data_IF_336926223196
#
_entry.id   IF_336926223196
#
_cell.length_a   1.000
_cell.length_b   1.000
_cell.length_c   1.000
_cell.angle_alpha   90.00
_cell.angle_beta   90.00
_cell.angle_gamma   90.00
#
_symmetry.space_group_name_H-M   'P 1'
#
loop_
_entity.id
_entity.type
_entity.pdbx_description
1 polymer ?
#
# COMPACT_ATOMS: atom_id res chain seq x y z
N UNK A 1 4.95 34.80 71.32
CA UNK A 1 5.98 33.63 70.47
C UNK A 1 5.36 32.31 69.78
N UNK A 2 5.12 31.45 70.38
CA UNK A 2 4.61 29.92 70.22
C UNK A 2 3.91 29.82 68.74
N UNK A 3 3.09 30.89 68.59
CA UNK A 3 2.58 30.60 67.28
C UNK A 3 2.67 31.11 66.37
N UNK A 4 4.02 32.23 66.04
CA UNK A 4 4.52 32.94 65.24
C UNK A 4 5.92 31.45 64.93
N UNK A 5 6.29 30.69 65.69
CA UNK A 5 7.24 29.36 65.92
C UNK A 5 6.23 28.44 65.13
N UNK A 6 4.99 28.10 65.35
CA UNK A 6 4.30 27.17 64.93
C UNK A 6 3.84 27.36 63.12
N UNK A 7 3.99 28.90 62.72
CA UNK A 7 3.15 29.45 61.31
C UNK A 7 4.78 29.47 60.75
N UNK A 8 6.47 29.08 61.14
CA UNK A 8 7.14 28.89 60.67
C UNK A 8 7.70 27.49 60.18
N UNK A 9 7.35 26.65 61.43
CA UNK A 9 7.78 25.21 61.14
C UNK A 9 6.15 24.82 59.99
N UNK A 10 5.29 24.78 60.06
CA UNK A 10 3.90 24.90 58.67
C UNK A 10 4.51 25.63 57.68
N UNK A 11 5.21 26.64 57.70
CA UNK A 11 5.80 26.60 56.23
C UNK A 11 6.76 26.26 55.52
N UNK A 12 7.76 25.51 56.76
CA UNK A 12 9.34 24.51 56.39
C UNK A 12 8.70 23.75 55.84
N UNK A 13 7.22 23.09 56.96
CA UNK A 13 6.72 21.51 56.36
C UNK A 13 6.29 21.51 54.51
N UNK A 14 5.89 22.56 54.36
CA UNK A 14 5.11 22.86 52.81
C UNK A 14 6.53 23.12 51.78
N UNK A 15 7.58 23.66 52.23
CA UNK A 15 8.46 23.63 51.24
C UNK A 15 9.47 21.68 51.64
N UNK A 16 9.37 21.26 52.07
CA UNK A 16 10.33 19.87 52.16
C UNK A 16 8.72 19.33 51.28
N UNK A 17 8.16 19.38 51.06
CA UNK A 17 7.00 18.41 50.07
C UNK A 17 7.36 18.87 48.49
N UNK A 18 7.80 19.91 48.08
CA UNK A 18 7.82 20.36 46.94
C UNK A 18 9.05 19.59 45.82
N UNK A 19 10.12 18.81 45.90
CA UNK A 19 10.85 18.31 45.07
C UNK A 19 9.78 17.14 44.72
N UNK A 20 9.62 17.44 43.43
CA UNK A 20 8.74 17.18 42.26
C UNK A 20 10.30 15.95 41.62
N UNK A 21 9.31 14.79 40.69
CA UNK A 21 10.57 13.61 40.21
C UNK A 21 11.63 14.82 39.42
N UNK A 22 12.60 14.12 39.95
CA UNK A 22 14.13 14.54 39.26
C UNK A 22 13.88 14.30 37.33
N UNK A 23 14.79 14.94 36.50
CA UNK A 23 14.90 14.45 34.97
C UNK A 23 15.24 12.66 35.05
N UNK A 24 15.89 12.71 35.70
CA UNK A 24 16.59 10.71 35.66
C UNK A 24 15.42 10.07 35.86
N UNK A 25 14.44 10.22 36.63
CA UNK A 25 13.42 9.51 37.06
C UNK A 25 12.07 9.63 36.11
N UNK A 26 11.89 11.01 35.58
CA UNK A 26 11.05 10.88 34.44
C UNK A 26 11.55 9.91 33.22
N UNK A 27 12.78 10.26 32.44
CA UNK A 27 13.40 9.75 31.74
C UNK A 27 13.21 7.88 31.96
N UNK A 28 13.19 7.77 33.10
CA UNK A 28 13.19 5.79 33.48
C UNK A 28 11.61 5.99 33.38
N UNK A 29 10.68 6.33 33.70
CA UNK A 29 9.31 6.47 32.93
C UNK A 29 8.88 6.61 31.78
N UNK A 30 9.48 7.48 30.63
CA UNK A 30 9.01 7.09 29.53
C UNK A 30 10.11 6.30 28.63
N UNK A 31 11.13 5.85 29.09
CA UNK A 31 11.78 4.68 28.89
C UNK A 31 10.98 3.31 28.61
N UNK A 32 10.22 3.34 30.17
CA UNK A 32 9.37 1.96 30.35
C UNK A 32 8.18 2.23 29.68
N UNK A 33 8.10 3.31 28.92
CA UNK A 33 6.47 3.25 28.13
C UNK A 33 7.03 3.01 27.02
N UNK A 34 8.44 3.44 26.45
CA UNK A 34 8.33 2.62 24.90
C UNK A 34 8.65 1.39 24.95
N UNK A 35 9.56 0.65 26.05
CA UNK A 35 9.04 -0.71 25.99
C UNK A 35 8.23 -1.41 25.63
N UNK A 36 6.96 -1.04 27.18
CA UNK A 36 6.27 -1.31 26.60
C UNK A 36 5.16 -1.30 25.31
N UNK A 37 5.76 -0.10 24.44
CA UNK A 37 4.79 0.14 23.39
C UNK A 37 5.76 -0.84 22.65
N UNK A 38 7.04 -0.92 22.46
CA UNK A 38 7.76 -2.49 21.70
C UNK A 38 7.05 -3.54 22.00
N UNK A 39 7.12 -3.97 23.48
CA UNK A 39 6.27 -5.46 23.56
C UNK A 39 5.02 -5.51 23.27
N UNK A 40 4.00 -4.44 22.70
CA UNK A 40 2.96 -4.07 21.73
C UNK A 40 2.69 -3.96 20.05
N UNK A 41 4.27 -4.20 19.68
CA UNK A 41 4.88 -4.10 18.23
C UNK A 41 4.36 -2.45 18.08
N UNK A 42 3.99 -1.87 19.20
CA UNK A 42 4.12 -0.41 18.38
C UNK A 42 5.56 0.65 18.54
N UNK A 43 6.27 -0.06 17.20
CA UNK A 43 7.52 0.60 17.20
C UNK A 43 7.84 2.27 16.73
N UNK A 44 6.61 2.70 16.32
CA UNK A 44 6.69 3.97 15.84
C UNK A 44 6.46 5.01 17.22
N UNK A 45 5.41 4.78 18.23
CA UNK A 45 5.29 5.36 18.93
C UNK A 45 6.54 5.03 20.01
N UNK A 46 7.28 4.05 20.11
CA UNK A 46 7.83 3.41 21.18
C UNK A 46 9.49 4.95 20.55
N UNK A 47 9.84 4.90 19.64
CA UNK A 47 10.91 5.99 18.66
C UNK A 47 10.53 7.13 18.93
N UNK A 48 9.32 7.69 19.29
CA UNK A 48 8.64 9.07 19.57
C UNK A 48 9.40 8.81 20.54
N UNK A 49 9.17 8.43 21.66
CA UNK A 49 9.24 8.41 23.14
C UNK A 49 10.90 8.29 23.49
N UNK A 50 11.41 7.28 22.81
CA UNK A 50 12.91 7.29 23.22
C UNK A 50 13.45 8.55 22.58
N UNK A 51 13.29 9.23 21.22
CA UNK A 51 13.58 10.23 20.67
C UNK A 51 13.69 11.61 21.15
N UNK A 52 12.18 11.97 22.07
CA UNK A 52 12.24 12.81 22.90
C UNK A 52 12.93 13.14 24.16
N UNK A 53 13.38 11.96 24.66
CA UNK A 53 14.05 12.22 25.93
C UNK A 53 15.14 13.10 26.05
N UNK A 54 16.26 13.33 25.12
CA UNK A 54 17.04 14.25 25.30
C UNK A 54 16.99 15.71 25.12
N UNK A 55 15.27 15.38 24.52
CA UNK A 55 15.01 16.95 24.64
C UNK A 55 14.12 17.15 26.30
N UNK A 56 13.57 16.29 26.38
CA UNK A 56 12.67 17.27 27.35
C UNK A 56 13.47 17.22 28.78
N UNK A 57 14.49 15.84 28.85
CA UNK A 57 15.42 15.74 29.95
C UNK A 57 16.83 15.88 30.29
N UNK A 58 17.32 17.48 29.38
CA UNK A 58 18.82 17.61 29.45
C UNK A 58 19.84 17.19 30.40
N UNK A 59 19.18 16.97 31.56
CA UNK A 59 19.95 16.50 32.79
C UNK A 59 19.87 14.56 33.32
N UNK A 60 19.10 13.91 31.96
CA UNK A 60 19.21 12.43 32.52
C UNK A 60 20.47 12.09 31.15
N UNK A 61 21.85 12.40 31.43
CA UNK A 61 22.83 11.88 29.97
C UNK A 61 22.79 10.30 30.33
N UNK A 62 22.90 9.67 31.42
CA UNK A 62 22.65 8.00 31.41
C UNK A 62 21.28 7.71 30.99
N UNK A 63 20.13 8.13 30.98
CA UNK A 63 18.63 7.80 30.16
C UNK A 63 18.64 7.80 28.62
N UNK A 64 19.20 9.02 28.56
CA UNK A 64 19.64 9.87 27.21
C UNK A 64 20.03 8.78 26.21
N UNK A 65 21.56 8.39 27.04
CA UNK A 65 22.30 6.99 26.06
C UNK A 65 21.56 5.83 25.83
N UNK A 66 20.84 5.13 26.84
CA UNK A 66 20.23 3.92 27.17
C UNK A 66 18.49 4.05 26.00
N UNK A 67 18.39 4.97 25.95
CA UNK A 67 17.23 5.36 25.08
C UNK A 67 17.63 5.58 23.57
N UNK A 68 19.04 5.94 23.22
CA UNK A 68 19.41 6.45 21.39
C UNK A 68 19.78 4.58 21.45
N UNK A 69 20.54 3.82 22.75
CA UNK A 69 20.71 2.58 22.29
C UNK A 69 19.58 0.90 22.00
N UNK A 70 18.33 1.88 22.64
CA UNK A 70 17.10 1.19 22.82
C UNK A 70 16.58 1.43 21.41
N UNK A 71 16.90 2.66 20.69
CA UNK A 71 16.23 3.47 19.46
C UNK A 71 17.17 2.27 18.34
N UNK A 72 18.69 2.84 18.49
CA UNK A 72 19.13 2.32 17.61
C UNK A 72 19.31 0.68 17.14
N UNK A 73 18.80 -0.06 18.00
CA UNK A 73 18.19 -1.82 17.88
C UNK A 73 17.20 -1.96 17.41
N UNK A 74 15.90 -1.03 17.79
CA UNK A 74 14.90 -1.13 16.53
C UNK A 74 14.99 -0.58 15.37
N UNK A 75 16.39 0.49 15.31
CA UNK A 75 16.03 0.40 13.90
C UNK A 75 16.90 -0.31 13.48
N UNK A 76 17.80 -0.85 13.70
CA UNK A 76 18.40 -2.49 12.94
C UNK A 76 17.36 -3.16 12.57
N UNK A 77 16.72 -3.37 13.97
CA UNK A 77 15.62 -4.48 13.66
C UNK A 77 14.68 -4.50 12.35
N UNK A 78 14.03 -3.04 12.42
CA UNK A 78 13.26 -2.47 11.16
C UNK A 78 14.53 -2.37 10.10
N UNK A 79 15.15 -2.19 9.85
CA UNK A 79 16.36 -2.22 8.66
C UNK A 79 16.32 -3.83 7.93
N UNK A 80 16.42 -4.40 9.07
CA UNK A 80 16.88 -6.10 8.66
C UNK A 80 15.12 -6.79 7.59
N UNK A 81 14.19 -6.28 8.83
CA UNK A 81 13.18 -6.64 7.70
C UNK A 81 12.49 -6.01 6.50
N UNK A 82 13.25 -4.85 6.56
CA UNK A 82 13.09 -4.22 5.10
C UNK A 82 13.89 -4.81 3.80
N UNK A 83 15.24 -5.18 4.19
CA UNK A 83 15.76 -5.87 3.95
C UNK A 83 15.79 -7.29 3.64
N UNK A 84 14.70 -7.98 3.74
CA UNK A 84 14.11 -9.55 4.10
C UNK A 84 12.85 -8.97 2.81
N UNK A 85 11.87 -7.95 3.52
CA UNK A 85 11.29 -7.70 2.23
C UNK A 85 11.11 -7.49 1.07
N UNK A 86 12.68 -6.66 0.63
CA UNK A 86 13.49 -6.54 -0.36
C UNK A 86 13.41 -7.64 -1.34
N UNK A 87 14.58 -8.36 -0.41
CA UNK A 87 15.00 -10.23 -1.01
C UNK A 87 13.80 -10.80 -1.68
N UNK A 88 13.14 -11.17 -0.86
CA UNK A 88 11.43 -11.84 -1.32
C UNK A 88 10.75 -11.05 -2.36
N UNK A 89 10.63 -9.76 -2.39
CA UNK A 89 10.09 -8.84 -3.20
C UNK A 89 10.52 -9.01 -4.75
N UNK A 90 11.91 -8.99 -5.00
CA UNK A 90 12.79 -9.22 -5.61
C UNK A 90 12.57 -10.39 -6.02
N UNK A 91 12.39 -11.70 -5.82
CA UNK A 91 12.21 -13.23 -6.16
C UNK A 91 10.81 -12.92 -7.21
N UNK A 92 9.81 -12.03 -6.52
CA UNK A 92 8.46 -12.67 -6.92
C UNK A 92 8.71 -12.01 -8.45
N UNK A 93 9.06 -10.33 -8.46
CA UNK A 93 9.20 -9.52 -9.63
C UNK A 93 9.93 -9.85 -10.57
N UNK A 94 11.07 -11.08 -10.16
CA UNK A 94 12.12 -11.19 -11.22
C UNK A 94 11.40 -12.43 -11.73
N UNK A 95 10.74 -13.83 -11.22
CA UNK A 95 9.88 -14.22 -11.58
C UNK A 95 8.81 -14.11 -12.32
N UNK A 96 7.95 -13.12 -12.00
CA UNK A 96 6.41 -13.33 -13.05
C UNK A 96 6.60 -11.98 -13.87
N UNK A 97 8.00 -11.12 -13.74
CA UNK A 97 7.57 -10.25 -14.87
C UNK A 97 8.08 -10.23 -16.42
N UNK A 98 8.59 -11.55 -16.04
CA UNK A 98 8.84 -12.22 -17.57
C UNK A 98 7.00 -13.07 -18.45
N UNK A 99 6.23 -12.78 -17.57
CA UNK A 99 5.21 -13.10 -18.52
C UNK A 99 4.84 -11.77 -18.78
N UNK A 100 5.39 -10.77 -18.73
CA UNK A 100 5.03 -9.44 -19.33
C UNK A 100 5.33 -8.99 -20.82
N UNK A 101 5.02 -8.03 -21.35
CA UNK A 101 5.46 -7.16 -22.07
C UNK A 101 5.45 -5.67 -21.96
N UNK A 102 6.73 -5.21 -21.80
CA UNK A 102 6.99 -3.76 -21.54
C UNK A 102 6.21 -2.85 -23.33
N UNK A 103 5.19 -2.22 -22.60
CA UNK A 103 5.24 -1.41 -23.59
C UNK A 103 5.15 0.43 -23.27
N UNK A 104 5.66 1.57 -23.77
CA UNK A 104 5.70 2.70 -23.36
C UNK A 104 6.00 3.32 -24.85
N UNK A 105 4.59 3.92 -24.75
CA UNK A 105 4.37 4.98 -25.85
C UNK A 105 5.17 6.35 -25.42
N UNK A 106 5.42 7.56 -26.50
CA UNK A 106 6.24 8.53 -26.90
C UNK A 106 5.88 9.30 -25.59
N UNK A 107 4.70 9.68 -25.06
CA UNK A 107 3.73 10.07 -23.83
C UNK A 107 3.34 9.47 -23.03
N UNK A 108 3.63 8.15 -22.88
CA UNK A 108 3.39 8.10 -21.49
C UNK A 108 4.52 7.87 -20.35
N UNK A 109 4.16 8.71 -19.01
CA UNK A 109 4.83 9.18 -18.12
C UNK A 109 5.70 7.87 -17.70
N UNK A 110 4.89 6.56 -17.88
CA UNK A 110 5.24 4.89 -16.94
C UNK A 110 5.31 4.25 -18.16
N UNK A 111 6.25 3.00 -18.06
CA UNK A 111 5.85 2.04 -18.62
C UNK A 111 4.74 0.66 -18.09
N UNK A 112 3.80 0.46 -19.31
CA UNK A 112 2.78 0.03 -18.82
C UNK A 112 3.10 -2.07 -19.32
N UNK A 113 2.88 -2.58 -18.64
CA UNK A 113 3.10 -4.31 -18.50
C UNK A 113 1.94 -4.97 -18.67
N UNK A 114 1.93 -5.36 -20.05
CA UNK A 114 0.84 -6.25 -20.67
C UNK A 114 1.13 -8.05 -20.62
N UNK A 115 0.08 -8.60 -19.80
CA UNK A 115 0.26 -10.13 -19.76
C UNK A 115 0.49 -10.49 -21.55
N UNK A 116 1.29 -11.69 -21.34
CA UNK A 116 1.74 -12.61 -22.76
C UNK A 116 0.70 -12.54 -23.58
N UNK A 117 -0.19 -13.48 -22.31
CA UNK A 117 -1.67 -13.81 -23.01
C UNK A 117 -2.59 -13.15 -23.56
N UNK A 118 -2.98 -11.84 -22.91
CA UNK A 118 -3.54 -10.96 -23.56
C UNK A 118 -3.00 -9.86 -24.75
N UNK A 119 -2.21 -10.75 -25.50
CA UNK A 119 -2.06 -9.62 -26.57
C UNK A 119 -2.70 -9.30 -27.79
N UNK A 120 -3.14 -8.12 -28.36
CA UNK A 120 -3.45 -7.88 -29.27
C UNK A 120 -4.02 -9.09 -30.24
N UNK A 121 -3.49 -10.06 -30.80
CA UNK A 121 -3.97 -11.06 -31.71
C UNK A 121 -4.76 -11.92 -31.98
N UNK A 122 -5.17 -11.72 -30.01
CA UNK A 122 -6.53 -12.73 -29.86
C UNK A 122 -7.69 -11.75 -29.75
N UNK A 123 -7.98 -10.07 -29.70
CA UNK A 123 -8.71 -9.50 -29.22
C UNK A 123 -9.36 -8.91 -30.32
N UNK A 124 -9.11 -8.86 -31.52
CA UNK A 124 -9.40 -8.06 -33.09
C UNK A 124 -11.41 -7.76 -32.98
N UNK A 125 -11.49 -9.36 -32.27
CA UNK A 125 -13.18 -9.42 -33.03
C UNK A 125 -14.32 -10.14 -31.53
N UNK A 126 -13.62 -9.62 -30.60
CA UNK A 126 -14.61 -10.08 -29.34
C UNK A 126 -14.73 -9.19 -28.51
N UNK A 127 -15.61 -9.34 -27.29
CA UNK A 127 -15.39 -8.75 -26.35
C UNK A 127 -14.20 -9.41 -25.35
N UNK A 128 -14.17 -8.54 -24.42
CA UNK A 128 -13.16 -8.67 -23.47
C UNK A 128 -12.42 -8.07 -22.47
N UNK A 129 -11.65 -8.44 -21.12
CA UNK A 129 -11.58 -8.15 -20.12
C UNK A 129 -10.01 -7.83 -19.89
N UNK A 130 -8.78 -6.80 -19.97
CA UNK A 130 -7.67 -6.73 -19.76
C UNK A 130 -7.02 -6.16 -18.49
N UNK A 131 -6.23 -6.65 -18.10
CA UNK A 131 -5.22 -6.06 -17.07
C UNK A 131 -4.28 -5.56 -17.68
N UNK A 132 -3.76 -4.43 -17.06
CA UNK A 132 -2.68 -3.52 -17.32
C UNK A 132 -1.81 -3.20 -15.80
N UNK A 133 -0.82 -2.99 -15.75
CA UNK A 133 0.46 -3.30 -14.73
C UNK A 133 1.32 -1.95 -15.01
N UNK A 134 1.36 -1.24 -14.16
CA UNK A 134 2.88 -0.41 -14.48
C UNK A 134 4.14 -0.48 -13.45
N UNK A 135 5.06 -0.01 -13.73
CA UNK A 135 6.05 0.01 -12.72
C UNK A 135 6.12 0.21 -11.55
N UNK A 136 5.22 1.21 -11.29
CA UNK A 136 4.94 1.49 -9.95
C UNK A 136 4.18 0.44 -9.35
N UNK A 137 3.14 -0.48 -9.75
CA UNK A 137 2.90 -1.82 -9.13
C UNK A 137 0.66 -0.98 -9.42
N UNK A 138 0.23 0.18 -10.20
CA UNK A 138 -0.53 0.64 -10.33
C UNK A 138 -1.35 -0.26 -11.40
N UNK A 139 -2.49 -1.39 -10.60
CA UNK A 139 -3.24 -1.92 -11.79
C UNK A 139 -4.52 -0.58 -12.65
N UNK A 140 -4.53 -1.24 -13.55
CA UNK A 140 -6.04 -0.73 -14.45
C UNK A 140 -6.64 -1.98 -15.15
N UNK A 141 -8.20 -1.51 -15.23
CA UNK A 141 -8.35 -2.98 -15.55
C UNK A 141 -9.44 -2.18 -16.72
N UNK A 142 -9.49 -2.86 -18.18
CA UNK A 142 -10.22 -2.16 -18.90
C UNK A 142 -11.45 -3.40 -19.44
N UNK A 143 -12.48 -2.98 -19.84
CA UNK A 143 -13.60 -3.68 -20.45
C UNK A 143 -13.61 -3.56 -21.84
N UNK A 144 -13.75 -4.41 -22.69
CA UNK A 144 -13.53 -3.87 -24.06
C UNK A 144 -14.74 -4.51 -25.09
N UNK A 145 -15.64 -4.12 -25.28
CA UNK A 145 -16.93 -4.34 -25.87
C UNK A 145 -17.14 -4.38 -27.52
N UNK A 146 -17.18 -5.38 -28.21
CA UNK A 146 -17.06 -5.67 -29.72
C UNK A 146 -18.55 -6.06 -29.91
N UNK A 147 -19.49 -5.48 -30.80
CA UNK A 147 -20.57 -6.08 -31.69
C UNK A 147 -21.18 -5.02 -32.42
N UNK A 148 -22.72 -5.31 -33.43
CA UNK A 148 -22.89 -4.75 -33.90
C UNK A 148 -24.02 -3.30 -33.35
N UNK A 149 -24.10 -3.47 -32.35
CA UNK A 149 -24.90 -2.08 -31.77
C UNK A 149 -24.21 -1.66 -30.35
N UNK A 150 -24.08 0.04 -30.11
CA UNK A 150 -23.72 0.07 -29.10
C UNK A 150 -24.63 -0.38 -27.80
N UNK A 151 -23.62 -0.54 -26.48
CA UNK A 151 -24.16 -0.71 -25.58
C UNK A 151 -24.18 0.04 -24.78
N UNK A 152 -23.26 1.03 -24.86
CA UNK A 152 -22.93 2.18 -24.17
C UNK A 152 -22.75 1.74 -22.65
N UNK A 153 -21.86 0.92 -22.69
CA UNK A 153 -21.32 0.35 -20.75
C UNK A 153 -20.67 1.60 -20.10
N UNK A 154 -20.77 1.37 -19.07
CA UNK A 154 -20.02 2.45 -18.29
C UNK A 154 -19.76 1.45 -16.72
N UNK A 155 -20.18 0.16 -16.62
CA UNK A 155 -19.35 -0.25 -15.62
C UNK A 155 -19.28 -2.13 -16.18
N UNK A 156 -18.44 -2.74 -14.92
CA UNK A 156 -18.51 -3.98 -15.15
C UNK A 156 -18.44 -4.67 -13.75
N UNK A 157 -19.24 -5.89 -13.85
CA UNK A 157 -19.69 -6.56 -12.87
C UNK A 157 -19.22 -7.73 -13.17
N UNK A 158 -18.69 -8.44 -11.48
CA UNK A 158 -17.94 -9.88 -12.12
C UNK A 158 -18.63 -10.74 -10.92
N UNK A 159 -19.41 -11.79 -12.01
CA UNK A 159 -20.46 -12.74 -10.81
C UNK A 159 -20.04 -14.27 -10.96
N UNK A 160 -20.16 -15.41 -10.19
CA UNK A 160 -19.70 -16.86 -10.51
C UNK A 160 -19.67 -17.42 -8.92
N UNK A 161 -19.88 -18.92 -8.82
CA UNK A 161 -19.92 -19.16 -7.32
C UNK A 161 -20.81 -18.70 -6.48
N UNK A 162 -21.28 -17.76 -6.46
CA UNK A 162 -21.86 -16.85 -5.22
C UNK A 162 -20.94 -15.35 -4.99
N UNK A 163 -20.07 -15.18 -5.66
CA UNK A 163 -18.79 -13.90 -5.89
C UNK A 163 -19.71 -12.81 -6.40
N UNK A 164 -19.30 -12.08 -6.08
CA UNK A 164 -20.17 -10.53 -6.94
C UNK A 164 -18.93 -9.27 -6.27
N UNK A 165 -18.24 -8.85 -7.68
CA UNK A 165 -17.64 -7.48 -7.11
C UNK A 165 -18.04 -6.71 -8.55
N UNK A 166 -17.83 -5.60 -8.24
CA UNK A 166 -18.43 -4.74 -9.07
C UNK A 166 -17.67 -3.17 -9.49
N UNK A 167 -17.33 -2.71 -10.39
CA UNK A 167 -16.19 -1.29 -10.81
C UNK A 167 -17.22 -0.27 -10.67
N UNK A 168 -17.00 1.03 -9.96
CA UNK A 168 -17.56 2.44 -10.29
C UNK A 168 -17.73 2.34 -11.69
N UNK A 169 -18.79 3.26 -11.64
CA UNK A 169 -19.29 3.88 -13.68
C UNK A 169 -18.65 4.73 -14.10
N UNK A 170 -18.11 4.52 -15.06
CA UNK A 170 -17.41 5.87 -16.03
C UNK A 170 -18.51 5.98 -16.81
N UNK A 171 -18.87 7.34 -16.56
CA UNK A 171 -19.91 8.07 -17.65
C UNK A 171 -19.12 7.90 -19.45
N UNK A 172 -19.98 7.88 -20.44
CA UNK A 172 -19.81 8.22 -21.53
C UNK A 172 -18.62 8.70 -22.27
N UNK A 173 -19.10 10.25 -21.45
CA UNK A 173 -18.65 11.59 -22.14
C UNK A 173 -17.20 11.48 -21.17
N UNK A 174 -16.80 10.83 -20.37
CA UNK A 174 -15.16 10.47 -19.63
C UNK A 174 -14.74 10.25 -20.51
N UNK A 175 -13.39 10.84 -20.31
CA UNK A 175 -11.67 10.43 -21.04
C UNK A 175 -11.45 9.09 -20.97
N UNK A 176 -12.00 8.33 -19.89
CA UNK A 176 -11.73 6.80 -19.57
C UNK A 176 -12.69 5.78 -20.62
N UNK A 177 -13.60 6.66 -21.13
CA UNK A 177 -14.68 5.78 -21.84
C UNK A 177 -14.82 6.17 -23.40
N UNK A 178 -14.18 5.22 -24.16
CA UNK A 178 -13.62 5.45 -25.58
C UNK A 178 -14.73 4.81 -26.64
N UNK A 179 -15.33 5.66 -26.88
CA UNK A 179 -16.28 4.57 -28.50
C UNK A 179 -15.25 4.63 -29.85
N UNK A 180 -15.51 3.45 -30.70
CA UNK A 180 -14.94 4.24 -31.75
C UNK A 180 -15.80 3.00 -32.79
N UNK A 181 -15.75 3.19 -34.38
CA UNK A 181 -16.90 2.59 -35.30
C UNK A 181 -15.59 2.10 -36.50
N UNK A 182 -15.59 0.86 -36.78
CA UNK A 182 -14.74 0.18 -38.11
C UNK A 182 -15.50 -0.66 -38.29
N UNK A 183 -15.60 -0.39 -39.75
CA UNK A 183 -16.55 -0.89 -40.98
C UNK A 183 -17.93 -2.07 -40.39
N UNK A 184 -19.04 -0.90 -38.90
CA UNK A 184 -19.81 -1.17 -39.62
C UNK A 184 -20.07 -2.37 -37.94
N UNK A 185 -18.60 -2.18 -37.30
CA UNK A 185 -18.61 -2.94 -35.85
C UNK A 185 -18.33 -1.60 -34.94
N UNK A 186 -19.17 -1.85 -33.53
CA UNK A 186 -18.81 -0.69 -32.30
C UNK A 186 -17.86 -1.58 -31.61
N UNK A 187 -17.20 -0.77 -31.35
CA UNK A 187 -16.34 -0.99 -30.26
C UNK A 187 -16.10 0.33 -28.72
N UNK A 188 -16.27 -0.51 -27.85
CA UNK A 188 -16.25 0.39 -26.53
C UNK A 188 -15.34 0.22 -25.85
N UNK A 189 -14.25 0.87 -25.57
CA UNK A 189 -13.61 0.36 -23.98
C UNK A 189 -13.56 1.35 -23.26
N UNK A 190 -13.68 1.21 -21.60
CA UNK A 190 -13.99 1.51 -20.29
C UNK A 190 -12.82 1.30 -19.78
N UNK A 191 -12.23 2.24 -19.12
CA UNK A 191 -11.01 1.94 -18.61
C UNK A 191 -11.13 2.75 -16.65
N UNK A 192 -11.03 1.54 -16.06
CA UNK A 192 -11.15 1.64 -14.49
C UNK A 192 -9.66 1.61 -13.92
N UNK A 193 -9.47 2.76 -12.76
CA UNK A 193 -8.16 3.10 -12.47
C UNK A 193 -8.47 2.73 -10.65
N UNK A 194 -7.53 2.39 -9.76
CA UNK A 194 -7.27 2.61 -8.70
C UNK A 194 -8.42 1.62 -7.82
N UNK A 195 -8.96 2.61 -7.32
CA UNK A 195 -10.06 2.49 -6.07
C UNK A 195 -11.56 1.70 -7.09
N UNK A 196 -11.52 1.97 -8.67
CA UNK A 196 -12.41 1.98 -9.47
C UNK A 196 -12.54 0.05 -10.00
N UNK A 197 -11.54 -0.06 -9.78
CA UNK A 197 -11.53 -1.55 -10.26
C UNK A 197 -10.57 -2.58 -9.24
N UNK A 198 -10.35 -1.61 -7.88
CA UNK A 198 -9.29 -3.14 -6.92
C UNK A 198 -10.00 -3.52 -6.43
N UNK A 199 -11.74 -4.03 -6.18
CA UNK A 199 -12.44 -4.83 -5.67
C UNK A 199 -12.58 -5.88 -6.97
N UNK A 200 -13.02 -5.41 -7.96
CA UNK A 200 -12.47 -6.71 -8.77
C UNK A 200 -11.75 -7.13 -9.07
N UNK A 201 -10.48 -6.75 -9.27
CA UNK A 201 -8.97 -7.09 -10.02
C UNK A 201 -8.85 -8.41 -8.31
N UNK A 202 -9.42 -8.02 -7.16
CA UNK A 202 -8.91 -8.83 -5.99
C UNK A 202 -9.76 -9.99 -6.32
N UNK A 203 -11.04 -9.81 -6.71
CA UNK A 203 -12.08 -11.09 -6.44
C UNK A 203 -11.48 -11.91 -7.43
N UNK A 204 -10.97 -11.79 -9.00
CA UNK A 204 -10.46 -12.79 -9.85
C UNK A 204 -8.89 -13.06 -9.61
N UNK A 205 -8.56 -11.98 -8.68
CA UNK A 205 -7.15 -12.78 -8.77
C UNK A 205 -7.06 -13.94 -7.37
N UNK A 206 -7.79 -13.67 -6.64
CA UNK A 206 -8.15 -14.48 -5.35
C UNK A 206 -9.15 -15.64 -5.67
N UNK A 207 -9.46 -15.96 -7.00
CA UNK A 207 -10.62 -17.08 -7.27
C UNK A 207 -10.16 -17.29 -9.01
N UNK A 208 -9.18 -17.39 -9.32
CA UNK A 208 -8.40 -17.68 -10.69
C UNK A 208 -8.85 -19.26 -10.63
N UNK A 209 -9.56 -20.08 -10.42
CA UNK A 209 -10.16 -21.49 -10.94
C UNK A 209 -11.66 -21.25 -11.00
N UNK A 210 -11.83 -20.28 -10.30
CA UNK A 210 -13.62 -20.20 -10.51
C UNK A 210 -14.15 -19.48 -11.58
N UNK A 211 -15.27 -20.52 -11.67
CA UNK A 211 -16.23 -20.13 -13.16
C UNK A 211 -16.77 -18.56 -12.78
N UNK A 212 -16.31 -17.84 -13.48
CA UNK A 212 -16.66 -16.35 -13.65
C UNK A 212 -17.05 -15.55 -14.82
N UNK A 213 -18.28 -14.64 -14.36
CA UNK A 213 -18.39 -14.26 -15.85
C UNK A 213 -18.64 -12.88 -15.34
N UNK A 214 -17.99 -12.19 -16.93
CA UNK A 214 -18.43 -10.90 -16.76
C UNK A 214 -19.35 -9.75 -17.47
N UNK A 215 -20.09 -8.87 -16.75
CA UNK A 215 -21.04 -8.29 -17.51
C UNK A 215 -21.06 -6.93 -17.13
N UNK A 216 -20.70 -6.28 -18.86
CA UNK A 216 -20.83 -4.82 -19.29
C UNK A 216 -22.54 -4.57 -18.82
N UNK A 217 -21.96 -3.59 -17.94
CA UNK A 217 -23.34 -2.93 -17.20
C UNK A 217 -23.22 -1.69 -18.92
N UNK A 218 -25.00 -1.37 -19.37
CA UNK A 218 -25.10 -0.41 -20.18
C UNK A 218 -26.52 0.03 -20.56
N UNK A 219 -26.99 0.64 -21.65
CA UNK A 219 -28.41 0.07 -22.16
C UNK A 219 -28.80 -1.20 -21.88
N UNK A 220 -28.08 -2.25 -21.97
CA UNK A 220 -28.17 -2.94 -21.96
C UNK A 220 -27.19 -4.11 -21.36
N UNK A 221 -27.40 -5.22 -20.80
CA UNK A 221 -26.10 -6.29 -20.18
C UNK A 221 -25.74 -7.34 -21.27
N UNK A 222 -24.28 -7.08 -21.56
CA UNK A 222 -23.84 -8.47 -22.19
C UNK A 222 -22.74 -9.14 -21.26
N UNK A 223 -22.75 -10.26 -21.55
CA UNK A 223 -22.32 -11.09 -20.70
C UNK A 223 -21.44 -12.16 -21.45
N UNK A 224 -19.81 -12.32 -20.79
CA UNK A 224 -18.86 -13.36 -21.32
C UNK A 224 -18.58 -13.96 -20.35
N UNK A 225 -18.01 -15.40 -20.41
CA UNK A 225 -17.13 -16.00 -19.67
C UNK A 225 -15.71 -15.49 -19.24
N UNK A 226 -15.50 -15.07 -18.05
CA UNK A 226 -13.58 -14.96 -18.10
C UNK A 226 -12.95 -16.17 -18.23
N UNK A 227 -12.30 -15.79 -19.50
CA UNK A 227 -11.28 -17.03 -20.15
C UNK A 227 -10.14 -17.23 -18.80
N UNK A 228 -9.64 -18.64 -18.72
CA UNK A 228 -8.50 -18.96 -17.71
C UNK A 228 -7.23 -18.08 -17.86
N UNK A 229 -6.89 -18.29 -18.94
CA UNK A 229 -5.94 -17.31 -19.72
C UNK A 229 -6.39 -15.21 -18.80
N UNK A 230 -7.30 -15.36 -19.37
CA UNK A 230 -7.76 -13.77 -18.56
C UNK A 230 -7.56 -13.66 -17.00
N UNK A 231 -8.05 -14.52 -16.09
CA UNK A 231 -8.26 -14.78 -14.95
C UNK A 231 -6.70 -14.85 -14.51
N UNK A 232 -5.73 -16.19 -15.35
CA UNK A 232 -4.70 -16.06 -14.88
C UNK A 232 -3.63 -14.58 -15.05
N UNK A 233 -3.81 -14.05 -16.12
CA UNK A 233 -3.00 -13.06 -16.26
C UNK A 233 -3.73 -11.88 -15.03
N UNK A 234 -4.84 -11.50 -14.78
CA UNK A 234 -5.32 -10.34 -13.57
C UNK A 234 -4.64 -11.08 -12.28
N UNK A 235 -4.38 -12.56 -12.21
CA UNK A 235 -3.90 -13.10 -10.81
C UNK A 235 -2.48 -12.24 -10.99
N UNK A 236 -1.31 -13.04 -12.16
CA UNK A 236 -0.36 -12.94 -12.46
C UNK A 236 0.01 -10.66 -12.27
N UNK A 237 -0.33 -10.10 -12.47
CA UNK A 237 -0.44 -8.66 -12.51
C UNK A 237 -1.18 -8.26 -10.88
N UNK A 238 -1.82 -9.02 -10.61
CA UNK A 238 -2.10 -8.64 -8.84
C UNK A 238 -0.85 -9.15 -8.05
N UNK A 239 0.07 -10.32 -7.78
CA UNK A 239 0.39 -10.72 -7.54
C UNK A 239 2.05 -9.95 -7.42
N UNK A 240 2.22 -9.79 -8.94
CA UNK A 240 3.27 -8.58 -9.02
C UNK A 240 3.31 -7.18 -8.80
N UNK A 241 2.34 -6.71 -8.55
CA UNK A 241 2.05 -5.32 -8.65
C UNK A 241 2.23 -5.28 -6.64
N UNK A 242 1.50 -6.59 -5.82
CA UNK A 242 1.89 -6.51 -4.63
C UNK A 242 3.58 -6.22 -4.50
N UNK A 243 4.06 -7.07 -5.06
CA UNK A 243 5.82 -7.16 -5.38
C UNK A 243 6.13 -6.00 -5.27
N UNK A 244 6.21 -5.52 -6.28
CA UNK A 244 6.68 -3.72 -6.94
C UNK A 244 6.18 -3.12 -5.99
N UNK A 245 4.92 -3.04 -5.01
CA UNK A 245 4.96 -1.90 -3.99
C UNK A 245 5.78 -2.54 -2.78
N UNK A 246 5.87 -3.26 -2.55
CA UNK A 246 6.51 -4.10 -1.30
C UNK A 246 7.84 -3.56 -1.81
N UNK A 247 8.91 -3.70 -2.65
CA UNK A 247 9.89 -3.51 -3.18
C UNK A 247 10.44 -1.93 -3.84
N UNK A 248 9.91 -1.19 -3.86
CA UNK A 248 9.36 0.55 -3.35
C UNK A 248 9.47 0.81 -2.61
N UNK A 249 8.60 0.36 -1.56
CA UNK A 249 8.86 0.77 0.09
C UNK A 249 9.70 0.57 0.88
N UNK A 250 10.70 -0.52 0.30
CA UNK A 250 11.66 -1.21 0.75
C UNK A 250 12.98 -0.51 0.69
N UNK A 251 12.94 0.15 -0.66
CA UNK A 251 14.33 0.83 -1.33
C UNK A 251 14.55 1.81 -1.33
N UNK A 252 12.96 2.27 -0.56
CA UNK A 252 12.70 4.08 -0.09
C UNK A 252 13.28 4.21 1.53
N UNK A 253 13.15 2.79 2.06
CA UNK A 253 12.76 2.94 3.72
C UNK A 253 14.17 2.72 4.19
N UNK A 254 14.67 1.79 3.64
CA UNK A 254 16.52 1.51 3.86
C UNK A 254 17.27 2.21 3.84
N UNK A 255 18.00 3.21 2.70
CA UNK A 255 18.64 3.92 2.78
C UNK A 255 18.22 5.15 4.50
N UNK A 256 17.24 5.52 4.93
CA UNK A 256 16.40 5.98 5.54
C UNK A 256 16.98 5.77 7.17
N UNK A 257 16.71 4.43 7.51
CA UNK A 257 17.37 3.87 8.40
C UNK A 257 18.87 3.47 8.56
N UNK A 258 19.50 3.06 7.53
CA UNK A 258 20.97 3.13 7.47
C UNK A 258 21.45 4.62 7.53
N UNK A 259 21.09 6.08 7.30
CA UNK A 259 21.24 7.25 7.63
C UNK A 259 21.52 7.30 9.30
N UNK A 260 20.30 6.77 9.66
CA UNK A 260 20.04 7.32 10.56
C UNK A 260 20.47 6.55 11.87
N UNK A 261 20.68 5.10 12.10
CA UNK A 261 21.53 4.38 12.65
C UNK A 261 22.87 4.73 12.78
N UNK A 262 23.79 5.06 11.78
CA UNK A 262 24.91 6.29 11.20
C UNK A 262 24.91 7.20 12.23
N UNK A 263 23.94 8.08 12.09
CA UNK A 263 24.02 9.51 12.79
C UNK A 263 24.06 9.58 14.22
N UNK A 264 23.50 8.35 14.95
CA UNK A 264 23.15 7.69 16.50
C UNK A 264 24.70 6.52 17.20
N UNK A 265 25.22 6.70 16.31
CA UNK A 265 26.53 6.01 16.60
C UNK A 265 27.70 7.75 16.57
N UNK A 266 27.81 8.17 15.78
CA UNK A 266 28.41 9.05 15.99
C UNK A 266 28.30 10.40 17.06
#
# INVERSE_FOLDING_TARGET
>A
MKFRLFVVIAIIQTIVSACGPSQPQLAVKKIAVAEELLAKGDTTNSLLHLDSISLLYPKAVSEARTAVQISNRVNVSRLMLQRENLAKANLVVDSLIKEFNPEKGEFDKYTNYIHNRQGIDKTWSRSFVQVYLNEKGDLTLTSNYYGGQWLNHTSLNIEGEGLLAETDSVSIDNVNNHHSEFSGSKWEKVTYRGEQADKVIALIAANPDKKLKSIFKGKSSYIIWLEESDKKAIKTAYDLARALKIKIASEKVIPLLEKKIKSEEE
#
